data_IF_722126617509
#
_entry.id   IF_722126617509
#
_cell.length_a   1.000
_cell.length_b   1.000
_cell.length_c   1.000
_cell.angle_alpha   90.00
_cell.angle_beta   90.00
_cell.angle_gamma   90.00
#
_symmetry.space_group_name_H-M   'P 1'
#
loop_
_entity.id
_entity.type
_entity.pdbx_description
1 polymer ?
#
# COMPACT_ATOMS: atom_id res chain seq x y z
N UNK A 1 21.05 -13.52 -6.53
CA UNK A 1 20.13 -13.51 -8.02
C UNK A 1 19.64 -11.65 -7.84
N UNK A 2 19.42 -11.25 -9.12
CA UNK A 2 18.72 -9.64 -9.03
C UNK A 2 17.25 -9.75 -9.50
N UNK A 3 16.16 -9.88 -8.61
CA UNK A 3 15.08 -9.55 -9.09
C UNK A 3 14.10 -8.44 -9.07
N UNK A 4 13.03 -8.16 -10.06
CA UNK A 4 12.61 -6.93 -10.07
C UNK A 4 11.76 -6.58 -8.86
N UNK A 5 11.67 -5.38 -8.20
CA UNK A 5 11.02 -4.90 -6.98
C UNK A 5 9.08 -5.57 -7.43
N UNK A 6 8.88 -5.52 -8.64
CA UNK A 6 7.63 -5.82 -8.74
C UNK A 6 7.21 -7.20 -9.17
N UNK A 7 8.05 -7.94 -9.44
CA UNK A 7 7.64 -9.27 -9.09
C UNK A 7 8.09 -9.92 -7.82
N UNK A 8 8.85 -9.42 -6.64
CA UNK A 8 9.37 -9.56 -5.37
C UNK A 8 8.13 -9.23 -4.76
N UNK A 9 7.64 -8.01 -4.95
CA UNK A 9 6.49 -7.38 -4.13
C UNK A 9 5.23 -8.56 -4.50
N UNK A 10 4.40 -9.44 -5.61
CA UNK A 10 4.19 -9.93 -6.02
C UNK A 10 4.29 -11.42 -5.18
N UNK A 11 4.90 -11.64 -5.00
CA UNK A 11 5.94 -12.97 -4.92
C UNK A 11 5.94 -13.37 -3.41
N UNK A 12 6.25 -12.65 -2.76
CA UNK A 12 5.61 -12.07 -1.31
C UNK A 12 4.57 -12.00 -0.78
N UNK A 13 3.71 -11.65 -1.31
CA UNK A 13 2.15 -11.48 -1.09
C UNK A 13 2.08 -9.90 -0.58
N UNK A 14 3.16 -9.01 -0.57
CA UNK A 14 2.98 -7.41 -0.55
C UNK A 14 1.74 -7.00 -1.40
N UNK A 15 1.85 -7.72 -2.44
CA UNK A 15 0.35 -6.90 -3.68
C UNK A 15 -0.01 -8.07 -4.10
N UNK A 16 -1.24 -7.97 -4.22
CA UNK A 16 -2.30 -9.13 -5.01
C UNK A 16 -2.00 -9.36 -6.58
N UNK A 17 -0.89 -8.63 -7.59
CA UNK A 17 -0.46 -8.64 -8.74
C UNK A 17 0.71 -7.86 -8.58
N UNK A 18 1.36 -8.06 -10.34
CA UNK A 18 2.20 -7.52 -10.76
C UNK A 18 1.85 -6.36 -10.80
N UNK A 19 0.46 -6.01 -11.83
CA UNK A 19 0.00 -4.66 -11.89
C UNK A 19 -0.36 -3.88 -10.82
N UNK A 20 -0.88 -4.23 -9.64
CA UNK A 20 -0.63 -3.63 -8.53
C UNK A 20 0.39 -3.04 -7.67
N UNK A 21 1.38 -4.41 -7.71
CA UNK A 21 2.70 -3.76 -7.27
C UNK A 21 3.28 -2.37 -7.72
N UNK A 22 3.18 -2.38 -9.00
CA UNK A 22 3.38 -1.29 -9.85
C UNK A 22 3.25 -0.04 -9.81
N UNK A 23 1.93 0.13 -9.25
CA UNK A 23 0.62 1.02 -8.80
C UNK A 23 1.43 1.42 -7.50
N UNK A 24 1.58 0.52 -6.59
CA UNK A 24 1.60 0.70 -4.93
C UNK A 24 3.34 1.36 -4.96
N UNK A 25 4.64 1.05 -5.79
CA UNK A 25 5.93 1.73 -6.25
C UNK A 25 5.69 3.10 -7.26
N UNK A 26 4.81 3.43 -7.82
CA UNK A 26 4.83 4.38 -8.74
C UNK A 26 3.82 5.59 -7.50
N UNK A 27 3.02 4.80 -6.62
CA UNK A 27 2.75 5.94 -5.34
C UNK A 27 3.12 6.10 -4.69
N UNK A 28 4.49 5.90 -4.68
CA UNK A 28 5.54 5.79 -3.31
C UNK A 28 5.43 4.78 -1.85
N UNK A 29 4.15 3.94 -2.37
CA UNK A 29 4.24 3.49 -1.11
C UNK A 29 4.76 2.05 -0.76
N UNK A 30 6.16 2.16 -1.62
CA UNK A 30 7.12 1.18 -0.89
C UNK A 30 8.21 1.81 -1.13
N UNK A 31 9.04 1.24 0.11
CA UNK A 31 10.15 1.41 0.47
C UNK A 31 11.58 -0.34 0.61
N UNK A 32 12.89 0.40 0.04
CA UNK A 32 14.20 -0.45 -0.32
C UNK A 32 15.06 -0.58 0.58
N UNK A 33 15.06 -1.16 1.67
CA UNK A 33 16.35 -0.75 2.87
C UNK A 33 16.07 0.75 3.59
N UNK A 34 14.81 1.16 3.72
CA UNK A 34 14.37 2.68 4.57
C UNK A 34 13.89 3.36 3.21
N UNK A 35 14.27 3.50 2.00
CA UNK A 35 14.24 4.70 0.88
C UNK A 35 12.86 4.42 -0.03
N UNK A 36 12.38 4.92 -0.49
CA UNK A 36 11.29 4.90 -1.05
C UNK A 36 11.50 5.10 -2.64
N UNK A 37 11.02 3.96 -3.31
CA UNK A 37 11.42 3.59 -4.75
C UNK A 37 9.98 3.51 -5.16
N UNK A 38 10.27 4.52 -6.88
CA UNK A 38 9.17 4.60 -7.50
C UNK A 38 9.43 3.71 -8.72
N UNK A 39 10.62 3.24 -8.96
CA UNK A 39 10.77 2.63 -10.33
C UNK A 39 10.28 1.10 -10.20
N UNK A 40 9.07 0.36 -10.85
CA UNK A 40 8.93 -0.93 -10.55
C UNK A 40 10.12 -1.80 -10.66
N UNK A 41 10.61 -1.70 -12.14
CA UNK A 41 11.50 -2.17 -12.89
C UNK A 41 12.97 -2.11 -11.54
N UNK A 42 12.87 -1.39 -10.80
CA UNK A 42 14.25 -1.84 -9.53
C UNK A 42 14.42 -2.68 -9.08
N UNK A 43 15.99 -2.96 -9.23
CA UNK A 43 16.38 -4.57 -8.76
C UNK A 43 16.79 -4.38 -7.61
N UNK A 44 16.20 -5.48 -6.64
CA UNK A 44 16.46 -5.61 -5.33
C UNK A 44 16.96 -6.92 -5.24
N UNK A 45 18.06 -6.80 -4.25
CA UNK A 45 18.94 -8.32 -3.59
C UNK A 45 18.13 -8.90 -2.66
N UNK A 46 18.20 -10.07 -2.76
CA UNK A 46 17.27 -11.08 -1.70
C UNK A 46 17.58 -10.66 -0.39
N UNK A 47 18.68 -10.17 0.32
CA UNK A 47 18.89 -9.51 1.63
C UNK A 47 18.19 -7.74 1.86
N UNK A 48 17.53 -7.40 0.69
CA UNK A 48 16.88 -5.58 0.69
C UNK A 48 15.94 -6.40 1.48
N UNK A 49 15.56 -5.21 2.35
CA UNK A 49 14.40 -4.94 3.47
C UNK A 49 13.22 -4.58 2.57
N UNK A 50 12.12 -5.18 2.06
CA UNK A 50 11.03 -4.55 1.61
C UNK A 50 9.93 -3.98 1.95
N UNK A 51 9.59 -3.09 2.50
CA UNK A 51 8.50 -2.14 3.06
C UNK A 51 6.95 -2.21 2.17
N UNK A 52 5.83 -2.61 2.69
CA UNK A 52 5.24 -1.84 1.58
C UNK A 52 4.09 -1.57 2.67
N UNK A 53 3.80 0.07 2.23
CA UNK A 53 2.53 0.87 3.15
C UNK A 53 1.39 0.87 2.58
N UNK A 54 0.48 -0.82 2.91
CA UNK A 54 -1.19 -0.64 2.24
C UNK A 54 -1.83 0.57 3.19
N UNK A 55 -2.83 0.98 2.09
CA UNK A 55 -3.78 1.87 2.21
C UNK A 55 -4.80 0.77 3.54
N UNK A 56 -4.67 1.48 4.95
CA UNK A 56 -5.63 0.64 6.13
C UNK A 56 -7.15 0.53 4.81
N UNK A 57 -7.68 1.46 3.97
CA UNK A 57 -9.04 1.53 3.66
C UNK A 57 -8.75 0.76 2.31
N UNK A 58 -9.88 0.08 2.33
CA UNK A 58 -9.82 -1.04 0.87
C UNK A 58 -11.34 0.13 0.05
N UNK A 59 -11.23 1.07 -0.11
CA UNK A 59 -12.53 1.84 -0.63
C UNK A 59 -12.24 3.48 -0.50
N UNK A 60 -12.29 3.91 -1.76
CA UNK A 60 -12.64 5.43 -1.71
C UNK A 60 -13.71 5.60 -1.06
N UNK A 61 -14.94 4.57 -0.89
CA UNK A 61 -15.86 5.23 -0.26
C UNK A 61 -16.07 5.37 1.50
N UNK A 62 -14.59 4.96 2.21
CA UNK A 62 -14.52 4.81 3.75
C UNK A 62 -13.76 6.02 3.78
N UNK A 63 -13.10 6.89 2.91
CA UNK A 63 -12.34 8.59 3.40
C UNK A 63 -13.48 9.02 2.78
N UNK A 64 -14.49 9.11 2.11
CA UNK A 64 -16.17 9.76 1.97
C UNK A 64 -16.40 9.73 3.49
N UNK A 65 -16.82 8.55 3.95
CA UNK A 65 -18.11 8.44 5.09
C UNK A 65 -16.75 9.07 6.41
N UNK A 66 -15.49 8.94 6.47
CA UNK A 66 -14.82 9.52 7.86
C UNK A 66 -15.01 11.17 7.23
N UNK A 67 -14.53 11.81 6.15
CA UNK A 67 -14.90 13.17 5.84
C UNK A 67 -16.08 13.53 6.08
N UNK A 68 -17.11 12.84 5.86
CA UNK A 68 -18.86 13.25 6.10
C UNK A 68 -19.10 13.27 7.79
N UNK A 69 -18.62 12.08 8.28
CA UNK A 69 -18.11 12.06 9.78
C UNK A 69 -17.58 13.17 10.34
N UNK A 70 -16.69 13.74 10.21
CA UNK A 70 -15.85 14.96 10.95
C UNK A 70 -16.96 15.97 10.22
N UNK A 71 -17.56 16.49 9.13
CA UNK A 71 -18.12 17.74 9.12
C UNK A 71 -19.77 17.54 9.76
N UNK A 72 -19.80 16.49 9.72
CA UNK A 72 -21.41 16.27 10.52
C UNK A 72 -21.56 16.64 11.85
N UNK A 73 -20.49 16.18 13.01
CA UNK A 73 -21.01 16.55 14.40
C UNK A 73 -21.28 15.06 14.47
N UNK A 74 -21.59 13.75 14.28
CA UNK A 74 -22.14 12.79 14.52
C UNK A 74 -21.28 12.31 15.32
N UNK A 75 -21.76 12.01 16.90
CA UNK A 75 -21.01 10.84 17.50
C UNK A 75 -21.18 9.68 16.95
N UNK A 76 -20.27 8.86 16.80
CA UNK A 76 -20.12 7.11 16.64
C UNK A 76 -19.70 6.91 18.02
N UNK A 77 -20.55 5.96 18.15
CA UNK A 77 -20.08 5.04 19.39
C UNK A 77 -18.56 4.05 18.82
N UNK A 78 -18.11 3.68 19.37
CA UNK A 78 -17.05 2.60 19.33
C UNK A 78 -17.13 1.55 18.48
N UNK A 79 -18.65 0.85 18.47
CA UNK A 79 -18.92 -0.48 18.06
C UNK A 79 -20.26 0.15 17.15
N UNK A 80 -20.10 0.05 15.26
CA UNK A 80 -21.66 -0.06 14.66
C UNK A 80 -21.25 -0.94 13.48
N UNK A 81 -22.24 -1.52 13.48
CA UNK A 81 -22.44 -2.12 12.36
C UNK A 81 -23.06 -1.23 11.01
N UNK A 82 -22.14 -1.62 10.00
CA UNK A 82 -23.13 -0.99 8.63
C UNK A 82 -24.41 -1.43 7.50
#
# INVERSE_FOLDING_TARGET
MNERLDQVLAASGQARSRSHASELIKAGRVRVNGQVVKRPAHRVRPDDAIDCQRDPWISRAAHKLIGALDVSGLAVPARVLD
#
